data_IF_401498505113
#
_entry.id   IF_401498505113
#
_cell.length_a   1.000
_cell.length_b   1.000
_cell.length_c   1.000
_cell.angle_alpha   90.00
_cell.angle_beta   90.00
_cell.angle_gamma   90.00
#
_symmetry.space_group_name_H-M   'P 1'
#
loop_
_entity.id
_entity.type
_entity.pdbx_description
1 polymer ?
#
# COMPACT_ATOMS: atom_id res chain seq x y z
N UNK A 1 18.94 25.08 18.30
CA UNK A 1 18.61 23.51 18.75
C UNK A 1 17.34 24.06 19.54
N UNK A 2 16.08 23.76 19.06
CA UNK A 2 14.81 23.66 20.01
C UNK A 2 14.93 22.80 20.91
N UNK A 3 14.80 22.87 22.27
CA UNK A 3 14.91 21.49 23.08
C UNK A 3 14.07 20.84 22.87
N UNK A 4 14.20 19.35 22.85
CA UNK A 4 13.46 18.72 22.76
C UNK A 4 13.14 18.60 23.81
N UNK A 5 11.88 18.59 24.20
CA UNK A 5 10.82 18.42 25.73
C UNK A 5 10.48 16.83 25.53
N UNK A 6 11.58 16.38 26.54
CA UNK A 6 10.98 14.89 27.21
C UNK A 6 9.50 15.11 27.11
N UNK A 7 8.79 13.97 26.40
CA UNK A 7 7.06 13.81 26.35
C UNK A 7 7.44 13.38 27.46
N UNK A 8 6.73 13.71 28.70
CA UNK A 8 6.01 12.76 29.84
C UNK A 8 5.27 11.26 29.52
N UNK A 9 5.80 9.59 29.91
CA UNK A 9 5.22 9.06 29.01
C UNK A 9 3.96 8.64 29.74
N UNK A 10 2.87 9.32 31.03
CA UNK A 10 1.98 9.36 31.20
C UNK A 10 1.27 10.66 29.88
N UNK A 11 1.74 11.54 29.42
CA UNK A 11 1.56 12.31 28.27
C UNK A 11 0.91 11.60 26.66
N UNK A 12 2.28 10.68 26.29
CA UNK A 12 2.49 9.84 25.09
C UNK A 12 1.65 8.96 25.23
N UNK A 13 1.46 8.18 26.37
CA UNK A 13 -0.11 7.64 26.48
C UNK A 13 -1.08 7.68 26.85
N UNK A 14 -1.48 8.87 27.14
CA UNK A 14 -2.67 9.50 27.23
C UNK A 14 -3.13 10.02 25.30
N UNK A 15 -2.39 10.48 24.94
CA UNK A 15 -2.19 11.06 23.58
C UNK A 15 -2.64 10.29 22.40
N UNK A 16 -1.55 8.94 22.32
CA UNK A 16 -1.91 7.91 21.48
C UNK A 16 -2.70 7.05 21.91
N UNK A 17 -3.36 6.86 22.93
CA UNK A 17 -4.43 5.98 23.48
C UNK A 17 -5.71 6.47 23.27
N UNK A 18 -5.45 8.31 22.98
CA UNK A 18 -6.93 8.54 23.02
C UNK A 18 -8.32 8.14 22.17
N UNK A 19 -7.79 7.50 21.24
CA UNK A 19 -8.32 7.26 19.98
C UNK A 19 -9.42 5.79 20.54
N UNK A 20 -8.54 4.95 21.45
CA UNK A 20 -8.87 3.84 22.04
C UNK A 20 -9.91 4.20 22.97
N UNK A 21 -9.54 4.70 23.97
CA UNK A 21 -10.36 5.09 24.95
C UNK A 21 -11.41 6.35 24.88
N UNK A 22 -10.66 7.19 24.28
CA UNK A 22 -11.81 8.91 23.99
C UNK A 22 -12.54 9.12 22.66
N UNK A 23 -13.39 8.45 22.11
CA UNK A 23 -13.53 8.64 20.70
C UNK A 23 -13.95 9.90 20.83
N UNK A 24 -12.71 10.58 19.34
CA UNK A 24 -13.48 11.90 18.68
C UNK A 24 -14.60 12.06 18.42
N UNK A 25 -15.38 13.31 18.43
CA UNK A 25 -17.15 13.34 17.75
C UNK A 25 -16.68 13.27 16.17
N UNK A 26 -16.13 13.26 15.71
CA UNK A 26 -15.66 13.25 13.91
C UNK A 26 -15.79 11.77 14.07
N UNK A 27 -15.28 10.58 14.73
CA UNK A 27 -15.38 9.22 14.54
C UNK A 27 -16.39 8.99 13.88
N UNK A 28 -17.50 8.67 14.54
CA UNK A 28 -18.65 7.57 14.50
C UNK A 28 -19.41 8.42 13.25
N UNK A 29 -19.63 10.08 12.79
CA UNK A 29 -20.24 10.23 12.00
C UNK A 29 -19.29 9.68 10.31
N UNK A 30 -18.41 9.85 10.40
CA UNK A 30 -17.31 9.18 9.55
C UNK A 30 -17.56 7.81 9.31
N UNK A 31 -17.31 6.96 9.86
CA UNK A 31 -17.36 5.41 9.97
C UNK A 31 -19.00 5.12 9.81
N UNK A 32 -19.95 6.08 10.18
CA UNK A 32 -21.07 6.08 9.46
C UNK A 32 -21.37 5.87 7.76
N UNK A 33 -20.57 7.10 7.74
CA UNK A 33 -20.91 7.31 6.23
C UNK A 33 -20.00 6.54 5.32
N UNK A 34 -18.81 5.99 5.42
CA UNK A 34 -18.03 4.82 5.08
C UNK A 34 -18.74 3.97 5.44
N UNK A 35 -19.44 3.40 6.35
CA UNK A 35 -20.32 1.96 6.28
C UNK A 35 -21.29 2.01 5.21
N UNK A 36 -21.70 3.03 5.04
CA UNK A 36 -23.50 3.32 4.18
C UNK A 36 -22.27 2.67 2.76
N UNK A 37 -21.05 3.37 2.35
CA UNK A 37 -20.77 3.54 1.13
C UNK A 37 -20.12 2.01 0.94
N UNK A 38 -19.52 1.22 1.95
CA UNK A 38 -19.09 -0.20 2.15
C UNK A 38 -20.36 -0.74 2.07
N UNK A 39 -21.54 -0.48 2.39
CA UNK A 39 -22.84 -1.56 1.93
C UNK A 39 -23.46 -1.47 0.40
N UNK A 40 -23.08 -0.37 0.22
CA UNK A 40 -23.93 -0.26 -0.65
C UNK A 40 -22.79 -0.96 -2.51
N UNK A 41 -21.51 -0.82 -1.90
CA UNK A 41 -20.61 -1.16 -2.86
C UNK A 41 -20.65 -3.07 -2.66
N UNK A 42 -21.22 -3.81 -1.59
CA UNK A 42 -21.21 -4.81 -1.31
C UNK A 42 -22.59 -5.22 -1.81
N UNK A 43 -23.58 -4.32 -1.76
CA UNK A 43 -24.96 -4.26 -2.53
C UNK A 43 -24.63 -4.40 -4.09
N UNK A 44 -23.64 -3.71 -4.89
CA UNK A 44 -23.75 -3.60 -5.92
C UNK A 44 -22.55 -5.14 -6.63
N UNK A 45 -21.60 -5.41 -6.07
CA UNK A 45 -21.06 -6.60 -5.92
C UNK A 45 -22.05 -7.46 -6.20
N UNK A 46 -22.71 -7.76 -5.15
CA UNK A 46 -23.73 -8.69 -5.39
C UNK A 46 -24.90 -8.98 -6.16
N UNK A 47 -25.46 -7.52 -6.97
CA UNK A 47 -26.00 -7.79 -8.10
C UNK A 47 -25.07 -8.40 -9.46
N UNK A 48 -23.59 -7.76 -9.41
CA UNK A 48 -22.89 -7.87 -10.54
C UNK A 48 -22.62 -10.00 -10.30
N UNK A 49 -22.73 -9.92 -8.76
CA UNK A 49 -22.59 -11.55 -8.85
C UNK A 49 -23.98 -12.09 -9.64
N UNK A 50 -24.74 -12.08 -9.34
CA UNK A 50 -26.09 -12.73 -9.54
C UNK A 50 -26.13 -12.56 -10.98
N UNK A 51 -26.11 -11.74 -11.60
CA UNK A 51 -26.17 -10.84 -13.07
C UNK A 51 -25.31 -11.24 -13.59
N UNK A 52 -24.25 -11.53 -13.32
CA UNK A 52 -22.84 -12.09 -14.48
C UNK A 52 -22.12 -10.99 -14.67
N UNK A 53 -20.97 -10.52 -15.15
CA UNK A 53 -20.09 -9.79 -15.88
C UNK A 53 -20.25 -8.75 -16.93
N UNK A 54 -21.29 -9.15 -17.39
CA UNK A 54 -22.34 -8.52 -18.37
C UNK A 54 -22.90 -6.95 -18.07
N UNK A 55 -23.20 -6.99 -17.10
CA UNK A 55 -23.60 -5.17 -16.08
C UNK A 55 -22.17 -4.50 -16.37
N UNK A 56 -21.02 -4.74 -16.53
CA UNK A 56 -20.15 -4.15 -16.75
C UNK A 56 -19.38 -3.56 -18.06
N UNK A 57 -18.36 -2.83 -17.99
CA UNK A 57 -17.72 -2.57 -19.63
C UNK A 57 -17.07 -3.45 -20.01
N UNK A 58 -16.69 -4.36 -18.99
CA UNK A 58 -15.56 -5.33 -20.26
C UNK A 58 -16.43 -5.63 -20.98
N UNK A 59 -15.38 -6.48 -22.24
CA UNK A 59 -15.77 -6.88 -23.68
C UNK A 59 -15.21 -7.50 -24.48
N UNK A 60 -14.99 -8.09 -25.33
CA UNK A 60 -13.98 -8.78 -26.11
C UNK A 60 -12.78 -8.33 -26.74
N UNK A 61 -12.37 -7.25 -26.97
CA UNK A 61 -11.19 -7.12 -26.66
C UNK A 61 -10.38 -6.31 -25.27
N UNK A 62 -10.96 -6.01 -24.43
CA UNK A 62 -11.18 -5.40 -22.86
C UNK A 62 -11.47 -6.56 -21.88
N UNK A 63 -10.89 -7.43 -21.76
CA UNK A 63 -11.28 -8.36 -20.65
C UNK A 63 -10.84 -7.94 -19.71
N UNK A 64 -9.47 -7.41 -19.36
CA UNK A 64 -9.40 -6.67 -18.08
C UNK A 64 -9.18 -5.46 -18.35
N UNK A 65 -9.80 -4.67 -17.32
CA UNK A 65 -10.50 -3.00 -16.78
C UNK A 65 -10.21 -2.56 -15.61
N UNK A 66 -10.99 -1.85 -15.75
CA UNK A 66 -11.02 -1.24 -14.29
C UNK A 66 -10.62 -1.84 -12.87
N UNK A 67 -10.97 -3.01 -12.42
CA UNK A 67 -11.00 -4.31 -11.68
C UNK A 67 -9.88 -4.39 -11.28
N UNK A 68 -8.97 -5.31 -12.53
CA UNK A 68 -7.99 -5.63 -12.96
C UNK A 68 -6.52 -4.27 -12.50
N UNK A 69 -7.35 -3.26 -13.09
CA UNK A 69 -6.36 -1.80 -12.55
C UNK A 69 -6.44 -1.56 -11.27
N UNK A 70 -7.31 -1.61 -10.29
CA UNK A 70 -7.63 -1.33 -9.15
C UNK A 70 -6.94 -2.43 -8.49
N UNK A 71 -6.84 -3.60 -8.57
CA UNK A 71 -6.29 -4.89 -8.37
C UNK A 71 -4.38 -4.85 -7.96
N UNK A 72 -3.88 -4.04 -8.98
CA UNK A 72 -2.59 -3.95 -9.44
C UNK A 72 -2.52 -2.88 -8.26
N UNK A 73 -3.01 -1.43 -8.47
CA UNK A 73 -3.15 -0.61 -7.77
C UNK A 73 -3.26 -0.98 -6.09
N UNK A 74 -3.98 -1.34 -5.44
CA UNK A 74 -3.88 -1.76 -4.16
C UNK A 74 -2.75 -2.83 -3.82
N UNK A 75 -2.24 -3.82 -4.58
CA UNK A 75 -0.83 -4.53 -4.20
C UNK A 75 -0.12 -3.54 -4.79
N UNK A 76 0.07 -2.61 -5.23
CA UNK A 76 1.52 -1.72 -5.12
C UNK A 76 1.03 -0.87 -4.02
N UNK A 77 0.06 -0.22 -3.60
CA UNK A 77 0.03 0.00 -2.16
C UNK A 77 0.62 -0.24 -0.49
N UNK A 78 0.27 -1.53 -1.20
CA UNK A 78 0.88 -2.72 0.36
C UNK A 78 1.87 -2.83 0.40
N UNK A 79 2.51 -2.64 -0.79
CA UNK A 79 4.62 -2.20 -0.38
C UNK A 79 4.92 -1.48 0.26
N UNK A 80 4.27 -0.37 0.70
CA UNK A 80 4.54 0.37 1.62
C UNK A 80 5.10 0.41 2.65
N UNK A 81 4.43 -0.78 3.75
CA UNK A 81 4.44 -1.01 5.05
C UNK A 81 5.94 -2.01 5.02
N UNK A 82 6.38 -2.77 4.11
CA UNK A 82 7.23 -3.54 3.88
C UNK A 82 8.82 -2.79 3.74
N UNK A 83 8.79 -0.97 2.80
CA UNK A 83 9.72 -0.86 1.90
C UNK A 83 10.12 0.11 3.33
N UNK A 84 9.30 0.73 4.22
CA UNK A 84 9.14 1.60 5.21
C UNK A 84 9.24 0.89 6.73
N UNK A 85 9.05 -0.31 7.19
CA UNK A 85 9.25 -1.11 8.16
C UNK A 85 10.36 -1.84 8.24
N UNK A 86 10.69 -2.98 7.17
CA UNK A 86 11.27 -3.46 7.22
C UNK A 86 12.39 -3.44 6.59
N UNK A 87 12.36 -2.15 6.09
CA UNK A 87 13.77 -1.86 5.01
C UNK A 87 14.50 -0.90 5.92
N UNK A 88 13.72 0.30 6.37
CA UNK A 88 14.47 1.02 6.98
C UNK A 88 14.91 0.49 8.63
N UNK A 89 13.87 -0.98 9.14
CA UNK A 89 14.27 -1.17 10.26
C UNK A 89 15.87 -1.92 9.95
N UNK A 90 16.20 -2.65 9.56
CA UNK A 90 17.32 -3.24 9.33
C UNK A 90 18.63 -2.26 9.01
N UNK A 91 18.03 -1.11 7.90
CA UNK A 91 18.89 -0.45 8.29
C UNK A 91 19.21 1.02 9.50
N UNK A 92 18.52 0.39 10.23
CA UNK A 92 18.50 1.22 11.80
C UNK A 92 17.94 2.58 11.44
N UNK A 93 16.97 2.79 10.45
CA UNK A 93 16.43 4.07 10.70
C UNK A 93 15.50 4.80 11.53
N UNK A 94 16.42 5.32 12.36
CA UNK A 94 15.03 5.76 13.83
C UNK A 94 13.88 6.48 13.48
N UNK A 95 14.13 7.55 12.24
CA UNK A 95 12.81 8.17 11.92
C UNK A 95 11.73 7.44 11.44
N UNK A 96 11.90 6.55 11.13
CA UNK A 96 10.86 5.26 11.22
C UNK A 96 9.35 5.30 12.05
N UNK A 97 9.83 5.27 12.96
CA UNK A 97 9.24 4.54 14.21
C UNK A 97 7.57 4.96 13.92
N UNK A 98 7.47 6.38 14.05
CA UNK A 98 5.96 7.11 13.92
C UNK A 98 5.23 6.78 13.06
N UNK A 99 6.16 5.96 11.81
CA UNK A 99 5.40 6.05 10.47
C UNK A 99 4.89 4.54 10.11
N UNK A 100 5.93 3.29 11.00
CA UNK A 100 6.13 2.31 10.51
C UNK A 100 4.45 1.42 10.35
N UNK A 101 3.53 1.69 12.15
CA UNK A 101 2.31 1.40 12.11
C UNK A 101 1.60 1.40 10.90
N UNK A 102 0.96 2.77 10.98
CA UNK A 102 0.70 3.13 9.50
C UNK A 102 0.88 2.87 7.92
N UNK A 103 2.55 2.88 7.82
CA UNK A 103 2.31 1.86 6.87
C UNK A 103 2.13 0.39 7.04
N UNK A 104 2.31 -0.39 7.97
CA UNK A 104 1.72 -2.05 7.89
C UNK A 104 0.48 -2.26 8.41
N UNK A 105 -0.40 -1.36 8.89
CA UNK A 105 -1.19 -1.43 8.19
C UNK A 105 -2.08 -1.16 7.13
N UNK A 106 -1.49 -0.02 6.65
CA UNK A 106 -1.98 0.26 5.06
C UNK A 106 -1.78 -1.39 4.26
N UNK A 107 -0.63 -1.72 4.25
CA UNK A 107 -0.24 -2.71 3.59
C UNK A 107 -1.14 -4.28 3.97
N UNK A 108 -1.56 -4.59 5.03
CA UNK A 108 -2.62 -5.45 5.47
C UNK A 108 -4.05 -5.08 4.73
N UNK A 109 -4.18 -3.72 5.10
CA UNK A 109 -5.71 -3.63 4.50
C UNK A 109 -6.13 -3.60 2.91
N UNK A 110 -4.56 -3.56 2.08
CA UNK A 110 -4.46 -2.80 0.66
C UNK A 110 -4.48 -4.13 0.47
N UNK A 111 -3.72 -5.16 0.71
CA UNK A 111 -4.08 -6.73 0.47
C UNK A 111 -5.07 -7.19 1.06
N UNK A 112 -5.73 -6.81 1.72
CA UNK A 112 -7.36 -7.18 1.94
C UNK A 112 -8.55 -7.19 0.70
N UNK A 113 -7.77 -5.88 0.34
CA UNK A 113 -8.76 -4.92 -0.57
C UNK A 113 -8.06 -6.19 -1.98
N UNK A 114 -7.34 -5.87 -2.34
CA UNK A 114 -6.70 -6.69 -3.55
C UNK A 114 -7.09 -8.07 -3.83
N UNK A 115 -6.82 -8.75 -2.43
CA UNK A 115 -7.34 -10.33 -3.04
C UNK A 115 -8.81 -9.93 -3.15
N UNK A 116 -9.74 -9.44 -2.73
CA UNK A 116 -11.00 -9.41 -3.17
C UNK A 116 -11.58 -9.35 -4.65
N UNK A 117 -10.30 -8.40 -5.27
CA UNK A 117 -10.52 -8.21 -6.78
C UNK A 117 -10.71 -9.32 -7.42
N UNK A 118 -9.65 -10.45 -7.10
CA UNK A 118 -9.97 -11.67 -8.65
C UNK A 118 -11.23 -12.33 -8.07
N UNK A 119 -11.90 -12.31 -7.09
CA UNK A 119 -13.10 -12.68 -6.72
C UNK A 119 -14.28 -12.02 -7.64
N UNK A 120 -14.28 -11.01 -7.22
CA UNK A 120 -14.73 -9.75 -7.87
C UNK A 120 -14.71 -10.04 -9.48
N UNK A 121 -13.84 -9.79 -9.60
CA UNK A 121 -13.61 -10.36 -11.84
C UNK A 121 -13.64 -11.66 -12.23
N UNK A 122 -13.74 -12.47 -11.65
CA UNK A 122 -14.64 -13.29 -11.90
C UNK A 122 -15.69 -13.54 -12.28
N UNK A 123 -16.82 -12.83 -11.75
CA UNK A 123 -18.00 -12.57 -11.94
C UNK A 123 -18.91 -13.70 -11.25
N UNK A 124 -18.25 -14.92 -11.09
CA UNK A 124 -18.71 -16.18 -10.39
C UNK A 124 -17.90 -16.39 -9.66
N UNK A 125 -17.74 -15.97 -8.23
CA UNK A 125 -16.76 -16.36 -7.61
C UNK A 125 -16.36 -18.16 -7.10
N UNK A 126 -17.65 -18.89 -7.27
CA UNK A 126 -17.48 -20.22 -7.10
C UNK A 126 -16.65 -20.67 -7.93
N UNK A 127 -16.50 -19.94 -9.21
CA UNK A 127 -15.77 -20.90 -10.41
C UNK A 127 -14.27 -20.70 -10.39
N UNK A 128 -13.88 -19.80 -9.21
CA UNK A 128 -12.42 -19.53 -9.56
C UNK A 128 -11.24 -20.58 -9.26
N UNK A 129 -11.50 -21.57 -8.80
CA UNK A 129 -10.61 -22.62 -8.41
C UNK A 129 -10.59 -23.20 -10.11
N UNK A 130 -11.62 -23.64 -10.84
CA UNK A 130 -12.14 -24.13 -12.35
C UNK A 130 -11.14 -23.02 -13.40
N UNK A 131 -11.18 -21.06 -13.32
CA UNK A 131 -10.61 -20.74 -13.59
C UNK A 131 -9.62 -20.07 -13.62
N UNK A 132 -8.93 -20.08 -12.62
CA UNK A 132 -7.19 -20.26 -12.11
C UNK A 132 -6.62 -21.08 -12.74
N UNK A 133 -6.94 -22.11 -12.70
CA UNK A 133 -6.60 -23.78 -12.84
C UNK A 133 -7.49 -24.69 -13.89
N UNK A 134 -8.10 -24.15 -15.06
CA UNK A 134 -8.79 -24.96 -15.54
C UNK A 134 -8.32 -26.70 -16.01
N UNK A 135 -9.52 -27.22 -15.48
CA UNK A 135 -9.59 -28.36 -15.30
C UNK A 135 -10.90 -29.87 -16.42
N UNK A 136 -10.05 -30.78 -16.71
CA UNK A 136 -11.73 -31.51 -17.39
C UNK A 136 -10.78 -32.59 -17.84
N UNK A 137 -10.94 -33.71 -16.50
CA UNK A 137 -10.25 -34.65 -16.77
C UNK A 137 -11.02 -36.01 -17.46
N UNK A 138 -12.40 -35.94 -17.71
CA UNK A 138 -12.66 -36.76 -18.72
C UNK A 138 -12.15 -36.29 -20.31
N UNK A 139 -11.99 -35.28 -20.15
CA UNK A 139 -10.81 -34.54 -22.01
C UNK A 139 -9.15 -34.83 -21.57
N UNK A 140 -9.15 -35.61 -20.95
CA UNK A 140 -7.60 -35.15 -20.54
C UNK A 140 -7.37 -34.08 -20.30
N UNK A 141 -7.66 -32.77 -19.97
CA UNK A 141 -7.41 -31.55 -19.46
C UNK A 141 -7.10 -31.56 -18.42
N UNK A 142 -5.31 -31.76 -17.59
CA UNK A 142 -5.40 -31.65 -16.39
C UNK A 142 -4.51 -30.27 -16.26
N UNK A 143 -4.57 -29.75 -14.60
CA UNK A 143 -4.40 -28.41 -14.33
C UNK A 143 -3.08 -28.26 -14.64
N UNK A 144 -2.64 -26.85 -15.12
CA UNK A 144 -1.67 -26.38 -15.69
C UNK A 144 -0.66 -25.10 -14.32
N UNK A 145 -0.42 -26.06 -13.26
CA UNK A 145 0.07 -25.43 -11.74
C UNK A 145 1.28 -24.53 -12.23
N UNK A 146 2.19 -24.79 -13.29
CA UNK A 146 3.20 -23.50 -13.65
C UNK A 146 2.89 -22.12 -13.81
N UNK A 147 1.15 -22.07 -14.73
CA UNK A 147 1.19 -21.06 -14.79
C UNK A 147 1.20 -19.70 -13.72
N UNK A 148 1.69 -18.44 -13.86
CA UNK A 148 1.44 -17.52 -12.86
C UNK A 148 0.37 -17.23 -12.28
N UNK A 149 -0.51 -17.25 -13.02
CA UNK A 149 -2.09 -17.16 -12.04
C UNK A 149 -2.24 -18.06 -10.78
N UNK A 150 -2.14 -18.91 -11.01
CA UNK A 150 -1.61 -20.20 -10.00
C UNK A 150 -1.06 -19.55 -8.62
N UNK A 151 0.42 -19.20 -8.85
CA UNK A 151 1.31 -18.46 -8.08
C UNK A 151 0.61 -17.54 -7.77
N UNK A 152 -0.23 -16.47 -8.08
CA UNK A 152 -0.74 -15.25 -7.88
C UNK A 152 -1.47 -15.77 -6.44
N UNK A 153 -2.55 -16.28 -6.39
CA UNK A 153 -2.79 -16.27 -5.07
C UNK A 153 -2.04 -17.05 -3.72
N UNK A 154 -1.15 -17.22 -4.51
CA UNK A 154 0.00 -18.13 -3.18
C UNK A 154 1.27 -16.78 -2.73
N UNK A 155 1.02 -16.62 -3.81
CA UNK A 155 2.28 -15.00 -3.28
C UNK A 155 1.37 -13.98 -2.40
N UNK A 156 0.10 -13.78 -2.81
CA UNK A 156 -0.94 -12.58 -1.98
C UNK A 156 -1.18 -12.84 -0.87
N UNK A 157 -1.30 -14.52 -0.69
CA UNK A 157 -2.01 -15.01 0.43
C UNK A 157 -0.43 -15.32 1.61
N UNK A 158 0.48 -15.46 1.03
CA UNK A 158 1.53 -15.41 1.77
C UNK A 158 2.06 -14.22 2.27
N UNK A 159 1.69 -12.98 1.15
CA UNK A 159 2.29 -11.68 1.53
C UNK A 159 1.49 -11.05 2.72
N UNK A 160 -0.41 -11.96 2.70
CA UNK A 160 -1.04 -10.80 3.25
C UNK A 160 -0.78 -11.99 4.89
N UNK A 161 -0.02 -12.86 4.91
CA UNK A 161 -0.01 -14.00 6.22
C UNK A 161 0.99 -13.02 6.62
N UNK A 162 2.20 -13.20 6.19
CA UNK A 162 3.30 -12.79 6.34
C UNK A 162 3.34 -11.04 6.73
N UNK A 163 2.35 -10.31 6.13
CA UNK A 163 2.08 -9.04 6.89
C UNK A 163 1.48 -8.81 7.78
N UNK A 164 0.18 -9.65 7.58
CA UNK A 164 -0.22 -9.99 9.19
C UNK A 164 0.39 -10.23 10.10
N UNK A 165 1.29 -11.25 10.32
CA UNK A 165 2.51 -11.48 11.25
C UNK A 165 3.17 -10.68 12.40
N UNK A 166 3.87 -9.80 11.24
CA UNK A 166 4.62 -8.65 10.96
C UNK A 166 4.00 -7.87 12.20
N UNK A 167 2.71 -7.42 11.24
CA UNK A 167 2.38 -6.08 12.17
C UNK A 167 1.90 -6.46 13.72
N UNK A 168 1.19 -8.00 13.52
CA UNK A 168 1.09 -8.30 14.86
C UNK A 168 2.04 -8.91 16.26
N UNK A 169 2.95 -9.16 15.59
CA UNK A 169 3.77 -9.06 16.38
C UNK A 169 4.47 -7.86 17.34
N UNK A 170 4.86 -7.19 16.04
CA UNK A 170 4.72 -5.65 16.45
C UNK A 170 3.45 -4.69 17.49
N UNK A 171 2.02 -5.44 17.74
CA UNK A 171 1.22 -5.11 17.91
C UNK A 171 1.19 -5.38 19.60
N UNK A 172 2.22 -7.06 19.97
CA UNK A 172 2.00 -7.41 21.28
C UNK A 172 2.24 -7.01 22.36
N UNK A 173 3.13 -6.16 22.62
CA UNK A 173 3.96 -5.07 23.50
C UNK A 173 2.27 -4.02 23.93
N UNK A 174 1.78 -3.24 22.80
CA UNK A 174 1.03 -2.81 23.15
C UNK A 174 -0.49 -3.05 23.30
N UNK A 175 -0.41 -4.05 23.12
CA UNK A 175 -1.82 -4.59 23.41
C UNK A 175 -1.92 -5.09 25.09
N UNK A 176 -0.80 -5.70 25.44
CA UNK A 176 -0.13 -5.88 26.83
C UNK A 176 -1.04 -4.23 27.48
N UNK A 177 -0.75 -3.21 26.83
CA UNK A 177 -0.74 -1.98 27.39
C UNK A 177 -1.79 -1.39 27.93
N UNK A 178 -2.34 -2.23 26.58
CA UNK A 178 -4.27 -1.45 26.68
C UNK A 178 -5.09 -2.52 27.39
N UNK A 179 -4.64 -3.93 27.44
CA UNK A 179 -5.07 -5.02 28.57
C UNK A 179 -4.93 -4.48 30.09
N UNK A 180 -4.06 -3.84 30.13
CA UNK A 180 -3.50 -3.61 31.91
C UNK A 180 -4.81 -2.10 32.44
N UNK A 181 -4.74 -1.24 31.43
CA UNK A 181 -5.56 0.32 31.42
C UNK A 181 -7.23 -0.36 30.81
N UNK A 182 -7.70 -1.51 30.63
CA UNK A 182 -9.12 -1.79 30.08
C UNK A 182 -9.63 -2.60 31.26
N UNK A 183 -10.96 -2.12 31.00
CA UNK A 183 -12.12 -3.40 32.21
C UNK A 183 -13.17 -4.18 31.09
N UNK A 184 -13.64 -5.02 31.69
CA UNK A 184 -14.88 -5.54 31.06
C UNK A 184 -13.66 -6.48 30.26
N UNK A 185 -15.10 -6.63 28.92
CA UNK A 185 -14.50 -6.96 27.28
C UNK A 185 -13.65 -6.69 26.83
N UNK A 186 -13.01 -5.75 26.80
CA UNK A 186 -12.23 -5.02 26.04
C UNK A 186 -10.78 -5.86 27.23
N UNK A 187 -10.89 -6.25 28.42
CA UNK A 187 -9.92 -6.70 28.71
C UNK A 187 -9.54 -8.07 28.64
N UNK A 188 -10.58 -8.72 28.28
CA UNK A 188 -10.73 -10.23 28.16
C UNK A 188 -10.38 -10.46 26.72
N UNK A 189 -10.72 -9.09 25.65
CA UNK A 189 -10.05 -9.05 24.32
C UNK A 189 -8.66 -9.09 23.75
N UNK A 190 -8.16 -8.10 24.76
CA UNK A 190 -6.61 -7.94 24.97
C UNK A 190 -5.82 -8.62 25.72
N UNK A 191 -6.22 -9.52 26.60
CA UNK A 191 -5.35 -10.33 27.17
C UNK A 191 -5.20 -12.03 26.59
N UNK A 192 -6.40 -11.82 25.81
CA UNK A 192 -6.50 -13.16 24.74
C UNK A 192 -5.20 -12.43 23.33
N UNK A 193 -5.69 -11.04 22.86
CA UNK A 193 -4.39 -11.36 21.69
C UNK A 193 -3.40 -10.85 22.44
N UNK A 194 -2.72 -10.47 23.58
CA UNK A 194 -1.78 -9.88 23.88
C UNK A 194 -0.55 -11.45 23.73
N UNK A 195 -1.61 -12.39 23.80
CA UNK A 195 -0.45 -14.28 24.52
C UNK A 195 0.52 -14.11 25.24
N UNK A 196 0.20 -13.36 26.94
CA UNK A 196 0.55 -13.82 27.93
C UNK A 196 1.57 -13.17 28.11
N UNK A 197 1.85 -11.78 27.28
CA UNK A 197 2.74 -10.59 27.22
C UNK A 197 2.99 -10.26 28.39
N UNK A 198 4.05 -9.78 28.74
CA UNK A 198 4.26 -9.83 30.49
C UNK A 198 5.56 -8.62 30.91
N UNK A 199 6.22 -8.25 29.22
CA UNK A 199 7.28 -7.22 29.35
C UNK A 199 8.71 -7.93 30.29
N UNK A 200 8.96 -9.29 30.27
CA UNK A 200 10.43 -9.35 30.64
C UNK A 200 11.19 -9.39 29.44
N UNK A 201 12.21 -9.47 30.25
CA UNK A 201 13.85 -9.18 29.19
C UNK A 201 13.81 -10.66 28.13
N UNK A 202 13.55 -11.48 28.21
CA UNK A 202 13.50 -12.77 27.70
C UNK A 202 12.51 -12.01 26.32
N UNK A 203 10.92 -11.73 26.52
CA UNK A 203 10.44 -11.19 25.70
C UNK A 203 10.62 -10.48 24.77
N UNK A 204 11.29 -8.90 25.30
CA UNK A 204 11.83 -8.45 24.44
C UNK A 204 13.00 -8.55 23.79
N UNK A 205 13.93 -9.57 23.93
CA UNK A 205 14.55 -10.14 23.37
C UNK A 205 14.31 -10.64 21.81
N UNK A 206 13.04 -11.97 22.51
CA UNK A 206 12.68 -12.46 21.54
C UNK A 206 12.01 -11.15 20.16
N UNK A 207 11.29 -10.16 20.75
CA UNK A 207 10.87 -9.62 19.81
C UNK A 207 11.49 -8.86 19.17
N UNK A 208 12.66 -8.14 19.44
CA UNK A 208 13.63 -7.92 18.75
C UNK A 208 14.08 -8.48 17.41
N UNK A 209 14.52 -9.62 18.21
CA UNK A 209 15.22 -11.01 17.23
C UNK A 209 13.86 -10.91 16.31
N UNK A 210 12.79 -11.58 16.32
CA UNK A 210 11.65 -11.82 15.99
C UNK A 210 11.45 -10.97 14.53
N UNK A 211 11.85 -9.49 15.41
CA UNK A 211 11.12 -8.30 14.38
C UNK A 211 12.49 -8.31 13.14
N UNK A 212 13.79 -8.33 13.54
CA UNK A 212 14.56 -8.60 12.15
C UNK A 212 14.38 -9.50 11.51
N UNK A 213 14.05 -10.73 12.11
CA UNK A 213 14.11 -12.13 11.01
C UNK A 213 13.12 -11.84 10.36
N UNK A 214 11.76 -11.69 10.75
CA UNK A 214 10.51 -11.21 10.56
C UNK A 214 10.93 -10.01 8.74
N UNK A 215 11.65 -9.23 9.34
CA UNK A 215 11.90 -8.10 8.36
C UNK A 215 12.55 -8.83 7.28
N UNK A 216 13.64 -9.13 7.66
CA UNK A 216 14.40 -9.64 6.61
C UNK A 216 13.77 -10.97 5.40
N UNK A 217 13.21 -11.91 6.34
CA UNK A 217 12.00 -12.47 5.30
C UNK A 217 10.88 -11.64 4.46
N UNK A 218 10.38 -11.10 5.05
CA UNK A 218 9.42 -10.26 4.33
C UNK A 218 10.13 -9.64 3.18
N UNK A 219 11.23 -9.20 2.74
CA UNK A 219 12.09 -8.56 1.94
C UNK A 219 11.80 -9.29 0.68
N UNK A 220 12.74 -10.50 0.55
CA UNK A 220 12.24 -11.47 -0.86
C UNK A 220 10.60 -11.69 -1.02
N UNK A 221 9.77 -11.48 -0.53
CA UNK A 221 8.35 -12.22 0.14
C UNK A 221 7.67 -10.90 -0.95
N UNK A 222 8.08 -9.49 -0.79
CA UNK A 222 7.54 -8.55 -1.65
C UNK A 222 8.05 -8.49 -2.72
N UNK A 223 9.01 -8.28 -2.76
CA UNK A 223 9.72 -8.38 -4.19
C UNK A 223 8.95 -9.57 -5.44
N UNK A 224 8.78 -10.87 -4.81
CA UNK A 224 8.24 -11.85 -5.45
C UNK A 224 6.74 -11.49 -5.61
N UNK A 225 6.11 -11.37 -4.86
CA UNK A 225 4.52 -11.05 -5.17
C UNK A 225 4.78 -9.97 -6.15
N UNK A 226 4.89 -8.93 -6.49
CA UNK A 226 4.98 -8.30 -7.31
C UNK A 226 5.72 -8.30 -8.59
N UNK A 227 6.69 -8.89 -8.68
CA UNK A 227 7.37 -9.72 -9.84
C UNK A 227 5.84 -11.04 -10.55
N UNK A 228 5.66 -12.05 -9.90
CA UNK A 228 4.66 -12.70 -10.01
C UNK A 228 3.80 -11.78 -10.92
N UNK A 229 2.96 -11.19 -9.86
CA UNK A 229 1.78 -10.20 -10.75
C UNK A 229 1.94 -9.39 -11.79
N UNK A 230 3.57 -9.03 -12.18
CA UNK A 230 3.83 -8.50 -13.66
C UNK A 230 3.65 -9.75 -14.68
N UNK A 231 4.25 -10.79 -14.08
CA UNK A 231 4.10 -11.99 -15.00
C UNK A 231 3.03 -12.48 -15.60
N UNK A 232 1.87 -12.00 -14.76
CA UNK A 232 0.66 -12.59 -14.95
C UNK A 232 -0.17 -11.44 -16.52
N UNK A 233 0.99 -10.61 -16.72
CA UNK A 233 0.87 -9.48 -17.72
C UNK A 233 1.48 -10.29 -18.82
N UNK A 234 3.10 -10.21 -18.57
CA UNK A 234 3.93 -10.68 -19.31
C UNK A 234 4.02 -11.87 -19.97
N UNK A 235 3.63 -13.22 -18.71
CA UNK A 235 3.76 -14.33 -19.38
C UNK A 235 2.02 -15.63 -19.94
N UNK A 236 1.34 -14.60 -19.18
CA UNK A 236 -0.44 -15.36 -19.59
C UNK A 236 -1.10 -14.97 -20.90
N UNK A 237 -1.00 -13.32 -20.92
CA UNK A 237 -1.52 -13.33 -22.52
C UNK A 237 -0.49 -12.67 -23.06
N UNK A 238 -0.89 -13.14 -24.36
CA UNK A 238 -0.36 -12.02 -25.70
C UNK A 238 -0.44 -11.32 -25.98
N UNK A 239 -0.22 -10.18 -25.14
CA UNK A 239 -0.78 -8.80 -25.30
C UNK A 239 0.50 -7.71 -25.71
N UNK A 240 -0.16 -7.05 -26.81
CA UNK A 240 1.30 -5.86 -26.56
C UNK A 240 1.89 -4.94 -25.97
N UNK A 241 2.81 -4.82 -25.65
CA UNK A 241 3.61 -3.88 -24.65
C UNK A 241 3.74 -4.28 -23.21
N UNK A 242 3.41 -5.95 -23.04
CA UNK A 242 3.74 -6.93 -22.08
C UNK A 242 4.91 -7.47 -21.93
N UNK A 243 5.39 -7.54 -22.80
CA UNK A 243 6.24 -8.72 -22.88
C UNK A 243 7.91 -8.38 -22.33
N UNK A 244 7.77 -7.00 -21.54
CA UNK A 244 8.93 -6.57 -21.76
C UNK A 244 10.24 -7.47 -20.49
N UNK A 245 10.84 -7.57 -20.52
CA UNK A 245 11.87 -8.32 -19.95
C UNK A 245 11.86 -7.58 -18.23
N UNK A 246 11.79 -5.95 -18.62
CA UNK A 246 11.91 -5.41 -17.57
C UNK A 246 10.86 -4.85 -16.58
N UNK A 247 9.82 -5.97 -17.16
CA UNK A 247 8.11 -5.55 -16.53
C UNK A 247 8.05 -5.83 -15.02
N UNK A 248 8.93 -7.08 -14.21
CA UNK A 248 9.08 -6.89 -13.09
C UNK A 248 9.57 -6.15 -12.00
N UNK A 249 11.15 -5.85 -12.31
CA UNK A 249 11.75 -4.50 -11.17
C UNK A 249 10.86 -3.19 -11.61
N UNK A 250 10.13 -3.15 -12.53
CA UNK A 250 9.81 -1.67 -13.16
C UNK A 250 8.18 -1.94 -11.84
N UNK A 251 7.87 -3.16 -11.95
CA UNK A 251 6.23 -2.95 -11.72
C UNK A 251 6.61 -2.95 -9.47
N UNK A 252 7.52 -3.65 -9.42
CA UNK A 252 8.08 -3.14 -8.14
C UNK A 252 8.48 -1.68 -7.67
N UNK A 253 9.39 -1.09 -8.29
CA UNK A 253 9.45 0.41 -8.16
C UNK A 253 8.24 0.87 -8.02
N UNK A 254 7.52 1.20 -9.15
CA UNK A 254 6.26 1.51 -8.99
C UNK A 254 5.68 1.44 -8.17
N UNK A 255 5.37 0.01 -7.99
CA UNK A 255 4.41 0.18 -6.55
C UNK A 255 5.29 0.98 -5.42
N UNK A 256 6.43 0.47 -5.12
CA UNK A 256 7.48 1.37 -3.52
C UNK A 256 6.64 2.50 -3.85
N UNK A 257 6.75 3.79 -5.38
CA UNK A 257 6.02 5.00 -5.10
C UNK A 257 5.11 5.33 -5.04
N UNK A 258 3.89 4.51 -5.08
CA UNK A 258 2.95 4.61 -5.25
C UNK A 258 2.56 4.09 -3.43
N UNK A 259 2.96 2.61 -2.74
CA UNK A 259 3.14 2.44 -1.56
C UNK A 259 3.54 3.53 -0.46
N UNK A 260 4.72 4.46 -0.73
CA UNK A 260 5.19 5.22 0.11
C UNK A 260 4.49 7.06 0.26
N UNK A 261 4.18 7.29 -1.31
CA UNK A 261 3.12 8.30 -1.48
C UNK A 261 1.97 8.04 -1.03
N UNK A 262 1.20 6.64 -0.69
CA UNK A 262 -0.20 6.44 -0.13
C UNK A 262 -0.24 7.02 1.87
N UNK A 263 1.46 6.13 2.18
CA UNK A 263 1.78 6.38 3.32
C UNK A 263 1.90 8.15 4.02
N UNK A 264 2.47 8.84 3.01
CA UNK A 264 2.46 10.42 3.54
C UNK A 264 0.92 10.46 3.50
N UNK A 265 0.33 10.44 2.55
CA UNK A 265 -1.46 10.60 2.42
C UNK A 265 -1.83 10.76 3.68
N UNK A 266 -1.54 9.08 4.32
CA UNK A 266 -2.06 8.76 5.85
C UNK A 266 -1.71 9.31 6.82
N UNK A 267 -0.43 9.52 6.75
CA UNK A 267 0.36 10.47 7.56
C UNK A 267 -0.45 11.82 8.24
N UNK A 268 -0.36 12.42 6.97
CA UNK A 268 -0.49 13.64 7.45
C UNK A 268 -2.42 13.63 7.53
N UNK A 269 -2.88 12.94 7.40
CA UNK A 269 -4.42 12.49 8.18
C UNK A 269 -4.60 12.07 9.32
N UNK A 270 -3.68 11.01 9.52
CA UNK A 270 -3.36 10.76 11.13
C UNK A 270 -2.88 12.30 11.99
N UNK A 271 -1.98 13.08 11.46
CA UNK A 271 -1.70 14.29 12.30
C UNK A 271 -2.51 14.75 12.18
N UNK A 272 -3.36 15.20 11.15
CA UNK A 272 -4.86 16.42 11.30
C UNK A 272 -5.84 16.07 12.34
N UNK A 273 -6.33 14.51 11.65
CA UNK A 273 -7.32 13.97 12.60
C UNK A 273 -7.19 14.18 14.30
N UNK A 274 -6.31 13.65 14.67
CA UNK A 274 -5.95 12.84 15.64
C UNK A 274 -5.36 13.87 16.43
N UNK A 275 -4.54 15.15 16.14
CA UNK A 275 -4.12 16.09 16.31
C UNK A 275 -2.52 15.68 16.77
N UNK A 276 -2.27 14.69 16.29
CA UNK A 276 -0.21 14.21 16.82
C UNK A 276 0.68 15.19 16.27
N UNK A 277 0.96 16.69 16.58
CA UNK A 277 1.58 17.22 15.96
C UNK A 277 3.14 17.31 16.35
N UNK A 278 3.28 16.53 18.10
CA UNK A 278 4.20 16.45 18.78
C UNK A 278 4.91 15.00 18.30
N UNK A 279 4.30 14.02 17.40
CA UNK A 279 4.72 12.56 17.07
C UNK A 279 5.52 12.26 15.55
N UNK A 280 4.21 13.05 14.93
CA UNK A 280 4.09 13.15 13.18
C UNK A 280 4.63 14.66 13.15
N UNK A 281 5.78 14.86 12.87
CA UNK A 281 7.10 15.87 12.66
C UNK A 281 6.88 16.13 11.07
N UNK A 282 6.98 17.30 10.84
CA UNK A 282 7.58 17.87 9.48
C UNK A 282 8.81 17.03 8.84
N UNK A 283 9.88 16.69 9.83
CA UNK A 283 11.26 15.90 9.94
C UNK A 283 10.23 14.60 8.88
N UNK A 284 9.62 13.66 9.68
CA UNK A 284 9.60 12.65 8.97
C UNK A 284 8.85 12.48 7.12
N UNK A 285 8.19 13.55 6.84
CA UNK A 285 7.72 14.29 5.98
C UNK A 285 9.17 14.31 4.78
N UNK A 286 10.27 15.29 5.56
CA UNK A 286 11.28 15.68 4.90
C UNK A 286 11.87 14.35 4.24
N UNK A 287 11.97 13.72 5.09
CA UNK A 287 12.95 12.02 4.92
C UNK A 287 12.19 11.13 3.75
N UNK A 288 10.45 11.02 3.89
CA UNK A 288 9.91 10.19 3.01
C UNK A 288 10.02 10.99 1.96
N UNK A 289 9.91 12.61 1.52
CA UNK A 289 10.08 12.78 0.27
C UNK A 289 11.28 12.87 -0.24
N UNK A 290 12.25 12.69 0.43
CA UNK A 290 13.54 12.01 -0.16
C UNK A 290 13.95 10.84 -0.62
N UNK A 291 13.17 10.07 0.48
CA UNK A 291 12.88 8.65 -0.25
C UNK A 291 12.34 8.39 -1.53
N UNK A 292 11.28 9.61 -1.64
CA UNK A 292 10.32 9.35 -2.80
C UNK A 292 10.86 10.22 -4.05
N UNK A 293 11.88 11.36 -4.05
CA UNK A 293 12.65 11.59 -4.82
C UNK A 293 13.36 10.43 -5.40
N UNK A 294 14.14 9.55 -5.07
CA UNK A 294 15.42 8.52 -5.34
C UNK A 294 13.86 7.17 -5.98
N UNK A 295 13.11 6.99 -5.10
CA UNK A 295 12.30 5.92 -5.96
C UNK A 295 11.59 6.16 -6.94
N UNK A 296 11.25 7.53 -7.17
CA UNK A 296 10.49 8.14 -8.44
C UNK A 296 11.48 8.23 -9.42
N UNK A 297 12.58 8.65 -9.38
CA UNK A 297 13.48 9.07 -10.60
C UNK A 297 14.30 7.26 -10.75
N UNK A 298 14.13 6.60 -10.41
CA UNK A 298 14.43 4.65 -10.57
C UNK A 298 13.84 4.31 -11.28
N UNK A 299 12.07 4.83 -10.80
CA UNK A 299 10.70 4.04 -11.82
C UNK A 299 10.85 5.50 -12.84
N UNK A 300 10.96 6.24 -13.07
CA UNK A 300 11.16 7.16 -14.03
C UNK A 300 12.33 6.50 -15.20
N UNK A 301 13.54 6.39 -14.83
CA UNK A 301 14.73 5.34 -15.01
C UNK A 301 14.14 3.96 -16.01
N UNK A 302 13.41 3.70 -15.31
CA UNK A 302 12.43 2.20 -15.83
C UNK A 302 11.73 2.38 -16.94
N UNK A 303 10.51 3.57 -16.95
CA UNK A 303 9.80 3.95 -18.14
C UNK A 303 10.62 4.23 -19.21
N UNK A 304 11.51 5.12 -19.13
CA UNK A 304 12.44 5.56 -19.80
C UNK A 304 12.93 4.07 -20.82
N UNK A 305 13.31 3.40 -20.23
CA UNK A 305 14.24 1.58 -20.65
C UNK A 305 12.55 1.34 -21.23
N UNK A 306 11.94 1.12 -20.69
CA UNK A 306 10.82 0.21 -21.18
C UNK A 306 10.06 1.12 -22.83
N UNK A 307 10.10 2.29 -23.26
CA UNK A 307 10.21 3.22 -24.30
C UNK A 307 11.36 2.63 -25.17
N UNK A 308 12.47 2.64 -24.18
CA UNK A 308 13.84 2.89 -25.59
C UNK A 308 13.54 1.03 -25.75
N UNK A 309 13.43 0.56 -25.51
CA UNK A 309 13.64 -1.39 -25.86
C UNK A 309 12.19 -1.34 -26.93
N UNK A 310 11.36 -0.64 -26.49
CA UNK A 310 10.07 -0.83 -27.61
C UNK A 310 10.72 0.28 -29.02
N UNK A 311 11.08 0.97 -28.62
CA UNK A 311 11.96 1.50 -29.98
C UNK A 311 13.24 1.04 -30.63
N UNK A 312 13.96 0.53 -29.83
CA UNK A 312 15.20 -0.11 -30.12
C UNK A 312 15.06 -1.78 -30.82
N UNK A 313 13.64 -2.16 -30.37
CA UNK A 313 13.24 -3.23 -30.85
C UNK A 313 12.60 -3.76 -32.28
N UNK A 314 12.06 -2.37 -32.59
CA UNK A 314 11.34 -1.96 -34.01
C UNK A 314 10.28 -3.12 -34.33
N UNK A 315 9.20 -3.84 -32.90
CA UNK A 315 8.40 -3.85 -33.12
C UNK A 315 6.86 -3.55 -33.56
N UNK A 316 6.69 -3.29 -34.89
CA UNK A 316 5.72 -2.34 -35.45
C UNK A 316 4.36 -2.93 -34.62
N UNK A 317 4.07 -3.63 -33.66
CA UNK A 317 2.73 -3.43 -32.52
C UNK A 317 2.75 -2.88 -31.44
N UNK A 318 3.93 -3.01 -31.19
CA UNK A 318 4.49 -2.32 -29.98
C UNK A 318 4.73 -0.82 -29.90
N UNK A 319 5.28 -0.54 -30.86
CA UNK A 319 5.63 0.86 -31.79
C UNK A 319 3.86 1.40 -31.64
N UNK A 320 2.95 0.84 -32.55
CA UNK A 320 1.84 1.48 -32.66
C UNK A 320 1.01 1.31 -31.38
N UNK A 321 1.77 0.33 -30.63
CA UNK A 321 0.63 0.70 -28.85
C UNK A 321 1.37 2.28 -28.50
N UNK A 322 2.43 2.29 -28.30
CA UNK A 322 3.00 3.64 -27.72
C UNK A 322 2.53 4.88 -28.66
N UNK A 323 2.56 4.62 -29.81
CA UNK A 323 1.92 5.71 -30.67
C UNK A 323 0.50 6.59 -30.07
N UNK A 324 -0.39 5.29 -29.98
CA UNK A 324 -1.51 5.21 -29.78
C UNK A 324 -1.88 6.24 -28.37
N UNK A 325 -1.05 6.01 -27.08
CA UNK A 325 -0.79 6.04 -25.95
C UNK A 325 0.14 7.60 -25.89
N UNK A 326 0.65 8.00 -26.67
CA UNK A 326 1.26 9.74 -27.18
C UNK A 326 0.53 10.18 -27.44
N UNK A 327 -0.26 10.00 -28.69
CA UNK A 327 -0.79 10.52 -29.77
C UNK A 327 -2.24 10.79 -30.05
N UNK A 328 -2.73 9.73 -29.92
CA UNK A 328 -4.07 9.79 -30.01
C UNK A 328 -5.19 9.68 -29.21
N UNK A 329 -6.53 10.62 -29.23
CA UNK A 329 -7.17 10.53 -27.97
C UNK A 329 -8.11 9.84 -27.57
N UNK A 330 -8.41 9.36 -26.45
CA UNK A 330 -8.10 9.69 -25.37
C UNK A 330 -7.27 9.60 -24.26
N UNK A 331 -6.06 8.47 -25.20
CA UNK A 331 -5.16 7.81 -24.23
C UNK A 331 -3.84 9.10 -24.11
N UNK A 332 -3.94 9.82 -24.79
CA UNK A 332 -2.46 10.96 -25.08
C UNK A 332 -2.96 11.96 -24.17
N UNK A 333 -4.06 12.69 -23.74
CA UNK A 333 -4.58 13.09 -22.28
C UNK A 333 -4.63 12.50 -21.10
N UNK A 334 -4.81 10.72 -20.87
CA UNK A 334 -4.24 10.46 -19.85
C UNK A 334 -3.10 9.81 -19.76
N UNK A 335 -1.95 9.81 -20.59
CA UNK A 335 -0.98 9.78 -20.32
C UNK A 335 0.00 11.06 -20.30
N UNK A 336 -0.46 12.24 -20.47
CA UNK A 336 -0.10 13.52 -19.99
C UNK A 336 -0.34 13.82 -18.09
N UNK A 337 -1.80 13.68 -17.62
CA UNK A 337 -2.37 13.61 -16.77
C UNK A 337 -1.25 12.75 -15.95
N UNK A 338 -0.92 11.44 -16.09
CA UNK A 338 -0.21 10.66 -15.96
C UNK A 338 1.04 11.08 -15.42
N UNK A 339 2.01 11.14 -16.49
CA UNK A 339 3.23 11.69 -15.97
C UNK A 339 3.60 13.65 -15.52
N UNK A 340 2.59 14.05 -15.83
CA UNK A 340 2.57 15.24 -14.64
C UNK A 340 2.49 15.19 -13.40
N UNK A 341 1.27 14.21 -13.12
CA UNK A 341 0.70 13.50 -11.77
C UNK A 341 2.13 12.94 -10.76
N UNK A 342 2.12 11.61 -11.50
CA UNK A 342 3.08 10.84 -10.95
C UNK A 342 4.75 11.51 -10.85
N UNK A 343 5.12 12.56 -11.63
CA UNK A 343 6.47 12.91 -11.47
C UNK A 343 6.91 14.51 -11.77
N UNK A 344 6.26 15.12 -12.66
CA UNK A 344 6.47 16.16 -13.21
C UNK A 344 6.18 17.04 -12.37
N UNK A 345 5.26 17.22 -11.60
CA UNK A 345 4.58 17.81 -10.57
C UNK A 345 5.49 17.64 -9.00
N UNK A 346 4.93 16.98 -8.58
CA UNK A 346 5.50 16.47 -7.63
C UNK A 346 6.99 16.52 -7.05
N UNK A 347 7.66 15.69 -8.17
CA UNK A 347 9.27 15.17 -7.83
C UNK A 347 10.29 16.51 -7.80
N UNK A 348 10.15 17.83 -8.55
CA UNK A 348 10.44 18.50 -8.72
C UNK A 348 10.39 19.63 -7.96
N UNK A 349 8.86 19.63 -7.38
CA UNK A 349 8.44 20.40 -5.90
C UNK A 349 9.36 19.85 -4.65
N UNK A 350 9.46 18.80 -4.51
CA UNK A 350 10.41 18.13 -3.27
C UNK A 350 11.38 18.39 -3.53
N UNK A 351 12.19 18.83 -4.56
CA UNK A 351 13.64 19.59 -4.45
C UNK A 351 13.70 20.46 -3.43
N UNK A 352 12.65 20.76 -3.42
CA UNK A 352 12.53 22.60 -2.12
C UNK A 352 12.73 21.76 -0.89
N UNK A 353 13.34 22.07 0.20
CA UNK A 353 13.29 21.76 1.39
C UNK A 353 11.88 22.40 2.22
N UNK A 354 11.24 23.93 1.43
CA UNK A 354 10.33 24.07 2.01
C UNK A 354 9.09 23.17 2.09
N UNK A 355 8.86 22.84 0.53
CA UNK A 355 8.03 21.84 0.55
C UNK A 355 8.00 20.85 1.06
N UNK A 356 8.68 19.91 1.33
CA UNK A 356 9.14 18.68 1.71
C UNK A 356 8.52 18.44 3.70
N UNK A 357 8.51 20.09 3.99
CA UNK A 357 8.71 20.53 5.65
C UNK A 357 7.46 20.56 5.69
N UNK A 358 6.42 21.19 4.50
CA UNK A 358 5.10 21.25 4.52
C UNK A 358 4.26 20.67 3.78
N UNK A 359 3.40 19.94 5.30
CA UNK A 359 2.65 18.83 5.43
C UNK A 359 1.85 19.06 4.88
N UNK A 360 0.89 20.20 4.03
CA UNK A 360 -0.49 20.27 3.19
C UNK A 360 -0.03 20.10 1.73
N UNK A 361 1.36 20.71 1.32
CA UNK A 361 2.09 20.23 -0.10
C UNK A 361 2.34 18.66 -0.20
N UNK A 362 2.71 18.36 0.68
CA UNK A 362 3.27 17.04 0.65
C UNK A 362 1.74 15.98 0.73
N UNK A 363 0.79 16.62 1.41
CA UNK A 363 -0.53 15.71 1.65
C UNK A 363 -0.44 15.84 -0.29
N UNK A 364 -1.05 16.90 -0.92
CA UNK A 364 -1.20 17.01 -2.04
C UNK A 364 -0.63 16.38 -3.35
N UNK A 365 0.70 16.78 -3.44
CA UNK A 365 1.30 16.14 -3.99
C UNK A 365 1.53 14.64 -3.89
N UNK A 366 1.55 14.06 -2.70
CA UNK A 366 1.32 12.61 -2.60
C UNK A 366 0.01 12.00 -3.24
N UNK A 367 -0.98 12.84 -3.43
CA UNK A 367 -2.29 12.39 -3.35
C UNK A 367 -1.87 11.95 -5.07
N UNK A 368 -1.49 13.34 -5.81
CA UNK A 368 -1.10 13.57 -7.01
C UNK A 368 -0.64 12.62 -7.82
N UNK A 369 0.67 11.84 -7.09
CA UNK A 369 1.00 10.87 -7.27
C UNK A 369 0.68 9.58 -7.35
N UNK A 370 -0.29 9.24 -6.28
CA UNK A 370 -1.32 7.99 -6.15
C UNK A 370 -2.25 8.09 -7.08
N UNK A 371 -3.25 8.98 -7.93
CA UNK A 371 -3.28 9.42 -9.26
C UNK A 371 -2.81 9.20 -10.38
N UNK A 372 -1.58 9.30 -10.60
CA UNK A 372 -0.71 8.89 -11.71
C UNK A 372 -0.53 7.92 -11.69
N UNK A 373 0.13 7.20 -10.24
CA UNK A 373 0.51 5.84 -10.33
C UNK A 373 -1.00 4.92 -10.61
N UNK A 374 -2.05 5.54 -10.34
CA UNK A 374 -3.33 4.17 -10.53
C UNK A 374 -3.68 4.37 -12.26
N UNK A 375 -3.15 5.78 -12.85
CA UNK A 375 -3.82 5.93 -13.91
C UNK A 375 -2.68 5.32 -15.25
N UNK A 376 -1.19 5.07 -14.60
CA UNK A 376 -0.05 4.31 -15.26
C UNK A 376 -0.45 2.68 -15.38
N UNK A 377 -1.60 2.23 -14.05
CA UNK A 377 -1.33 0.53 -14.45
C UNK A 377 -2.79 1.00 -15.23
N UNK A 378 -3.71 2.00 -15.15
CA UNK A 378 -4.68 1.90 -16.54
C UNK A 378 -4.10 2.16 -17.97
N UNK A 379 -2.76 2.90 -18.02
CA UNK A 379 -2.48 2.63 -19.64
C UNK A 379 -1.83 1.38 -19.69
N UNK A 380 -0.98 0.82 -18.66
CA UNK A 380 -0.61 -0.47 -19.11
C UNK A 380 -1.57 -0.81 -19.63
N UNK A 381 -2.70 -1.77 -18.97
CA UNK A 381 -3.68 -3.26 -18.88
C UNK A 381 -4.15 -2.48 -20.31
N UNK A 382 -4.83 -1.06 -20.26
CA UNK A 382 -6.26 -1.02 -21.03
C UNK A 382 -6.15 -0.53 -22.36
N UNK A 383 -5.25 0.15 -23.43
CA UNK A 383 -4.80 0.62 -24.43
C UNK A 383 -4.35 -0.76 -24.96
N UNK A 384 -3.56 -1.80 -24.42
CA UNK A 384 -3.15 -2.74 -24.90
C UNK A 384 -3.93 -3.89 -25.23
N UNK A 385 -4.89 -4.09 -24.81
CA UNK A 385 -6.29 -4.76 -25.09
C UNK A 385 -7.19 -4.26 -26.03
N UNK A 386 -7.13 -3.00 -25.50
CA UNK A 386 -7.90 -1.70 -26.71
C UNK A 386 -7.76 -1.75 -27.87
N UNK A 387 -6.48 -2.14 -28.52
CA UNK A 387 -5.46 -1.69 -29.96
C UNK A 387 -6.56 -2.92 -30.50
N UNK A 388 -7.14 -2.68 -31.85
CA UNK A 388 -7.68 -3.60 -32.58
C UNK A 388 -6.05 -4.41 -33.33
N UNK A 389 -6.62 -5.93 -33.58
CA UNK A 389 -6.54 -6.78 -33.94
C UNK A 389 -6.77 -7.15 -35.05
N UNK A 390 -6.16 -7.94 -35.97
CA UNK A 390 -6.75 -8.38 -37.25
C UNK A 390 -7.95 -9.63 -37.12
N UNK A 391 -7.86 -10.15 -36.21
CA UNK A 391 -8.44 -11.44 -35.55
C UNK A 391 -9.60 -10.79 -34.30
N UNK A 392 -9.46 -9.50 -33.67
CA UNK A 392 -10.69 -9.69 -33.15
C UNK A 392 -12.35 -9.18 -34.06
N UNK A 393 -13.10 -9.76 -34.07
CA UNK A 393 -14.21 -9.11 -34.56
C UNK A 393 -15.32 -8.09 -33.99
N UNK A 394 -14.77 -7.87 -32.73
CA UNK A 394 -15.95 -6.98 -31.60
C UNK A 394 -14.94 -5.72 -31.11
N UNK A 395 -14.95 -4.76 -32.28
CA UNK A 395 -14.20 -3.38 -31.71
C UNK A 395 -14.72 -2.05 -31.10
N UNK A 396 -15.14 -2.91 -30.23
CA UNK A 396 -15.82 -1.78 -28.71
C UNK A 396 -14.40 -1.35 -28.36
N UNK A 397 -14.97 0.19 -27.91
CA UNK A 397 -14.15 0.89 -27.01
C UNK A 397 -14.57 0.80 -25.55
N UNK A 398 -13.57 0.01 -24.82
CA UNK A 398 -13.84 0.03 -23.63
C UNK A 398 -14.05 1.15 -22.70
N UNK A 399 -15.66 1.34 -22.38
CA UNK A 399 -16.08 2.31 -21.22
C UNK A 399 -16.62 2.08 -19.40
N UNK A 400 -15.46 2.17 -18.91
CA UNK A 400 -16.23 1.81 -17.35
C UNK A 400 -17.69 1.69 -17.26
N UNK A 401 -18.47 1.18 -16.70
CA UNK A 401 -19.85 1.34 -16.18
C UNK A 401 -20.14 1.78 -14.87
N UNK A 402 -20.93 2.23 -14.77
CA UNK A 402 -21.46 2.95 -13.09
C UNK A 402 -21.31 1.50 -11.91
N UNK A 403 -21.51 0.19 -12.50
CA UNK A 403 -20.78 -0.63 -11.43
C UNK A 403 -19.24 -0.88 -11.26
N UNK A 404 -19.00 -0.71 -12.22
CA UNK A 404 -17.26 -0.69 -12.03
C UNK A 404 -16.70 0.63 -11.37
N UNK A 405 -17.28 1.74 -11.54
CA UNK A 405 -17.05 2.80 -10.94
C UNK A 405 -17.26 3.27 -9.60
N UNK A 406 -18.58 2.42 -9.09
CA UNK A 406 -18.99 1.87 -7.91
C UNK A 406 -18.17 0.79 -6.41
N UNK A 407 -17.62 0.59 -7.30
CA UNK A 407 -16.91 -0.95 -6.95
C UNK A 407 -15.01 0.15 -6.67
N UNK A 408 -15.15 0.31 -7.47
CA UNK A 408 -13.28 1.69 -7.45
C UNK A 408 -13.61 2.40 -5.89
N UNK A 409 -14.97 3.60 -5.78
CA UNK A 409 -15.12 4.06 -4.98
C UNK A 409 -15.18 2.97 -3.79
N UNK A 410 -15.97 2.11 -3.54
CA UNK A 410 -15.91 0.81 -2.53
C UNK A 410 -14.57 0.81 -2.13
N UNK A 411 -13.70 0.44 -2.93
CA UNK A 411 -12.48 -0.64 -2.55
C UNK A 411 -11.45 1.09 -1.77
N UNK A 412 -11.45 1.82 -1.85
CA UNK A 412 -11.11 3.14 -1.23
C UNK A 412 -12.44 3.32 0.19
N UNK A 413 -13.06 3.76 -0.02
CA UNK A 413 -14.04 3.58 1.28
C UNK A 413 -14.04 2.78 2.82
N UNK A 414 -13.67 1.28 1.88
CA UNK A 414 -13.22 0.14 2.59
C UNK A 414 -12.18 -0.11 3.49
N UNK A 415 -10.99 0.38 2.59
CA UNK A 415 -9.41 0.37 3.23
C UNK A 415 -10.14 2.05 4.49
N UNK A 416 -10.56 3.08 4.12
CA UNK A 416 -10.01 3.78 4.90
C UNK A 416 -11.30 3.50 6.29
N UNK A 417 -12.09 2.98 5.79
CA UNK A 417 -13.10 2.00 6.68
C UNK A 417 -12.65 1.28 8.08
N UNK A 418 -12.07 0.22 7.42
CA UNK A 418 -10.79 -0.90 8.12
C UNK A 418 -9.92 0.00 9.21
N UNK A 419 -8.57 0.90 8.49
CA UNK A 419 -8.53 1.92 9.34
C UNK A 419 -9.32 2.74 10.54
N UNK A 420 -10.26 3.35 10.14
CA UNK A 420 -11.08 3.95 11.47
C UNK A 420 -11.43 3.01 12.37
N UNK A 421 -11.84 1.44 12.00
CA UNK A 421 -12.53 0.20 12.64
C UNK A 421 -11.07 0.12 13.99
N UNK A 422 -10.03 -0.34 13.28
CA UNK A 422 -8.53 -0.11 13.84
C UNK A 422 -7.99 0.56 14.60
N UNK A 423 -8.38 1.80 13.91
CA UNK A 423 -8.13 3.07 15.11
C UNK A 423 -8.83 3.13 16.51
N UNK A 424 -10.11 2.44 16.67
CA UNK A 424 -11.04 2.45 17.59
C UNK A 424 -10.41 1.20 18.54
N UNK A 425 -9.86 0.02 18.28
CA UNK A 425 -9.43 -1.09 19.32
C UNK A 425 -7.78 -1.18 19.22
N UNK A 426 -7.21 -0.78 18.24
CA UNK A 426 -5.43 -0.90 18.11
C UNK A 426 -4.97 0.67 18.27
N UNK A 427 -3.83 0.50 18.91
CA UNK A 427 -2.90 1.98 18.26
C UNK A 427 -2.20 2.17 17.03
N UNK A 428 -2.66 3.53 16.24
CA UNK A 428 -2.07 3.31 14.96
C UNK A 428 -0.51 4.02 15.01
N UNK A 429 -0.12 4.21 16.19
CA UNK A 429 1.38 4.84 16.37
C UNK A 429 1.56 3.25 17.48
N UNK A 430 3.00 2.82 17.16
CA UNK A 430 3.71 2.25 18.13
C UNK A 430 3.91 2.72 19.45
N UNK A 431 3.26 2.48 21.03
CA UNK A 431 3.48 3.30 21.92
C UNK A 431 5.17 2.63 22.31
N UNK A 432 5.50 1.87 22.20
CA UNK A 432 6.75 1.24 22.46
C UNK A 432 8.11 2.22 21.93
N UNK A 433 8.19 1.80 20.57
CA UNK A 433 8.61 2.45 19.62
C UNK A 433 9.04 3.75 19.93
N UNK A 434 8.29 4.54 20.01
CA UNK A 434 8.29 5.60 20.44
C UNK A 434 8.65 6.28 21.50
N UNK A 435 8.40 5.64 22.46
CA UNK A 435 9.10 5.87 24.05
C UNK A 435 10.68 5.83 23.83
N UNK A 436 10.97 4.48 23.27
CA UNK A 436 12.55 4.08 22.99
C UNK A 436 13.26 5.50 21.99
N UNK A 437 12.19 6.05 21.30
CA UNK A 437 12.97 7.33 20.44
C UNK A 437 13.39 8.53 21.28
N UNK A 438 12.61 8.33 22.17
CA UNK A 438 13.32 9.73 23.04
C UNK A 438 14.41 9.61 24.01
N UNK A 439 15.40 10.18 23.51
CA UNK A 439 16.83 10.79 23.72
C UNK A 439 16.54 11.97 24.48
N UNK A 440 16.72 10.97 26.04
CA UNK A 440 17.25 12.53 26.82
C UNK A 440 18.85 12.85 26.56
N UNK A 441 18.50 14.14 26.30
CA UNK A 441 20.00 14.63 26.21
C UNK A 441 20.17 15.44 27.42
N UNK A 442 20.82 15.27 28.21
CA UNK A 442 21.47 16.87 29.18
C UNK A 442 22.70 17.26 28.89
N UNK A 443 23.20 17.99 29.29
CA UNK A 443 24.35 18.86 28.99
C UNK A 443 25.27 18.15 30.08
N UNK A 444 26.33 17.34 29.92
CA UNK A 444 26.82 16.80 31.13
C UNK A 444 28.56 17.38 31.05
N UNK A 445 29.05 17.70 31.97
CA UNK A 445 30.33 18.44 32.10
C UNK A 445 31.34 17.16 32.52
N UNK A 446 32.13 17.03 31.07
CA UNK A 446 33.00 16.39 31.33
C UNK A 446 34.84 17.21 30.98
N UNK A 447 35.18 17.46 32.21
CA UNK A 447 36.17 18.33 32.79
C UNK A 447 35.54 19.53 32.85
N UNK A 448 36.11 20.67 32.00
CA UNK A 448 36.10 22.06 32.01
C UNK A 448 35.17 22.07 30.61
N UNK A 449 34.89 21.28 29.85
CA UNK A 449 33.80 21.44 28.70
C UNK A 449 32.54 20.83 28.74
N UNK A 450 31.45 21.78 28.85
CA UNK A 450 29.76 21.26 28.64
C UNK A 450 29.40 20.52 27.09
N UNK A 451 29.40 18.94 27.37
CA UNK A 451 29.24 18.39 26.46
C UNK A 451 28.02 17.42 26.34
N UNK A 452 27.09 18.20 24.78
CA UNK A 452 25.77 17.17 25.48
C UNK A 452 25.78 15.41 25.35
N UNK A 453 25.51 14.85 26.44
CA UNK A 453 25.34 13.63 26.83
C UNK A 453 23.93 12.81 26.62
N UNK A 454 23.80 12.20 26.00
CA UNK A 454 22.68 10.87 26.10
C UNK A 454 22.42 10.15 27.33
N UNK A 455 21.36 10.64 28.27
CA UNK A 455 21.13 10.14 29.12
C UNK A 455 20.49 8.64 28.92
N UNK A 456 21.04 7.46 28.86
CA UNK A 456 20.05 6.58 29.35
C UNK A 456 19.38 6.28 30.45
N UNK A 457 18.14 5.85 30.84
CA UNK A 457 17.83 5.90 32.23
C UNK A 457 18.28 3.92 32.30
N UNK A 458 19.27 4.25 33.19
CA UNK A 458 19.29 3.00 34.00
C UNK A 458 18.32 1.79 33.90
N UNK A 459 18.16 1.11 33.29
CA UNK A 459 17.17 -0.57 33.32
C UNK A 459 17.19 -0.91 35.02
#
# INVERSE_FOLDING_TARGET
MQQRRSLDQAYTNRKLLNGQLDTPKWWAPTVIVLGILVLIGIGVISVMINKGLGVTGLSRPVFWGLFITTFVFWVGISHAGIMISAILRLTQAEWRRPVTRAAELLTVFSLLTALVFPLIHAGRPWRIAYWIMPYDFGRGIYPNIRSPLIMDPVAIGTYLTGSTLFLYVALLPDLANLRDRTKGWRNSLYTVLALGWRGNPRQWKMQTVGGILLSALMLPIFVSVHSIVSWDFAVVPAVEGWHSTIFAPYFVIGAVHSGVSAVVTMMALMRWLWKWDDFIRPEHFDALARLLIVVATGWLGFTFLELIFALYGQDAPEIALREMQMFIWPWNMLFIIFFLTAYLIPVPMWLFKRVRTNIALMFWTSILVNIGMWLERFLIIVPGLARRTPFVYTWDSYRPSAVEWTIFIWSFAWVTFLMLLFSKFFPLVPLFEQKESQVFTDDVMIGRAKVPAVLREAD
#
